data_IF_085703391719
#
_entry.id   IF_085703391719
#
_cell.length_a   1.000
_cell.length_b   1.000
_cell.length_c   1.000
_cell.angle_alpha   90.00
_cell.angle_beta   90.00
_cell.angle_gamma   90.00
#
_symmetry.space_group_name_H-M   'P 1'
#
loop_
_entity.id
_entity.type
_entity.pdbx_description
1 polymer ?
#
# COMPACT_ATOMS: atom_id res chain seq x y z
N UNK A 1 6.24 11.55 -25.16
CA UNK A 1 5.26 11.33 -24.99
C UNK A 1 4.74 9.58 -24.81
N UNK A 2 4.69 9.06 -23.72
CA UNK A 2 4.15 7.71 -23.90
C UNK A 2 2.75 7.22 -22.92
N UNK A 3 1.91 8.07 -23.19
CA UNK A 3 0.95 8.38 -22.92
C UNK A 3 -0.56 7.07 -23.41
N UNK A 4 -0.16 5.80 -23.02
CA UNK A 4 -0.52 4.66 -23.34
C UNK A 4 -0.49 3.37 -22.76
N UNK A 5 -0.08 3.01 -21.55
CA UNK A 5 0.25 1.77 -20.79
C UNK A 5 -0.89 1.59 -19.21
N UNK A 6 -1.27 3.39 -19.01
CA UNK A 6 -1.88 3.83 -17.48
C UNK A 6 -3.81 2.91 -17.90
N UNK A 7 -3.89 2.08 -18.04
CA UNK A 7 -5.09 1.90 -17.66
C UNK A 7 -5.64 0.05 -17.65
N UNK A 8 -4.56 -0.06 -16.89
CA UNK A 8 -5.18 -1.22 -15.61
C UNK A 8 -5.65 -1.00 -14.49
N UNK A 9 -6.82 -0.35 -14.25
CA UNK A 9 -6.74 0.19 -12.87
C UNK A 9 -7.20 -1.40 -11.95
N UNK A 10 -5.70 -2.16 -11.86
CA UNK A 10 -6.11 -3.03 -10.74
C UNK A 10 -6.90 -3.23 -9.70
N UNK A 11 -7.70 -4.35 -9.22
CA UNK A 11 -9.01 -3.67 -8.25
C UNK A 11 -8.45 -3.46 -6.82
N UNK A 12 -6.78 -3.66 -6.66
CA UNK A 12 -5.67 -2.86 -5.79
C UNK A 12 -5.89 -1.72 -6.04
N UNK A 13 -5.89 -1.19 -6.64
CA UNK A 13 -5.35 0.65 -6.91
C UNK A 13 -7.04 1.51 -6.73
N UNK A 14 -8.08 0.76 -7.70
CA UNK A 14 -8.99 1.02 -6.99
C UNK A 14 -9.49 1.23 -5.81
N UNK A 15 -9.57 0.32 -4.93
CA UNK A 15 -9.90 -0.09 -3.39
C UNK A 15 -8.41 1.00 -3.09
N UNK A 16 -7.25 1.50 -2.81
CA UNK A 16 -6.88 1.99 -2.55
C UNK A 16 -6.78 3.14 -2.86
N UNK A 17 -7.55 4.22 -4.13
CA UNK A 17 -7.75 5.45 -4.32
C UNK A 17 -9.46 6.02 -3.19
N UNK A 18 -9.84 4.20 -3.24
CA UNK A 18 -11.02 4.71 -2.41
C UNK A 18 -10.95 4.90 -1.14
N UNK A 19 -10.38 3.88 -0.14
CA UNK A 19 -9.28 4.42 0.74
C UNK A 19 -8.53 5.65 1.43
N UNK A 20 -8.23 6.03 0.10
CA UNK A 20 -7.54 7.44 0.29
C UNK A 20 -7.90 8.68 0.90
N UNK A 21 -9.49 8.08 -0.33
CA UNK A 21 -10.58 9.71 -0.22
C UNK A 21 -11.38 9.77 1.09
N UNK A 22 -11.56 8.37 1.70
CA UNK A 22 -12.09 7.74 3.15
C UNK A 22 -11.07 8.49 4.06
N UNK A 23 -9.80 8.81 4.19
CA UNK A 23 -9.27 8.81 4.78
C UNK A 23 -8.41 7.96 6.11
N UNK A 24 -8.34 6.90 5.19
CA UNK A 24 -7.99 5.36 5.92
C UNK A 24 -6.49 4.90 5.27
N UNK A 25 -5.94 6.09 4.72
CA UNK A 25 -4.55 5.60 4.32
C UNK A 25 -3.31 6.68 5.22
N UNK A 26 -2.26 6.05 5.64
CA UNK A 26 -1.06 6.32 6.07
C UNK A 26 -0.08 6.30 4.82
N UNK A 27 1.04 7.07 5.15
CA UNK A 27 2.07 6.84 4.03
C UNK A 27 3.76 7.66 5.02
N UNK A 28 4.50 7.19 4.02
CA UNK A 28 6.00 7.66 4.68
C UNK A 28 6.29 7.36 6.47
N UNK A 29 6.62 8.83 6.91
CA UNK A 29 6.75 8.55 8.31
C UNK A 29 5.43 8.08 9.28
N UNK A 30 3.93 8.73 8.47
CA UNK A 30 3.18 8.29 9.69
C UNK A 30 2.34 6.99 9.43
N UNK A 31 2.73 6.82 8.47
CA UNK A 31 3.03 4.94 8.02
C UNK A 31 3.27 4.22 9.23
N UNK A 32 5.05 4.43 9.33
CA UNK A 32 6.13 4.14 10.29
C UNK A 32 5.34 3.89 11.93
N UNK A 33 4.69 5.25 12.10
CA UNK A 33 4.30 5.57 13.22
C UNK A 33 2.83 4.54 13.38
N UNK A 34 2.28 4.63 12.31
CA UNK A 34 0.76 3.30 12.28
C UNK A 34 1.18 2.11 12.80
N UNK A 35 2.64 1.93 12.20
CA UNK A 35 2.46 0.57 12.42
C UNK A 35 3.13 0.13 14.01
N UNK A 36 4.53 1.21 14.11
CA UNK A 36 4.53 1.04 15.68
C UNK A 36 3.60 1.29 16.85
N UNK A 37 2.28 2.04 16.25
CA UNK A 37 1.14 2.05 17.46
C UNK A 37 0.39 1.11 17.00
N UNK A 38 0.28 -0.08 16.13
CA UNK A 38 -0.63 -0.89 16.25
C UNK A 38 -1.92 -0.44 15.15
N UNK A 39 -1.95 0.88 14.65
CA UNK A 39 -2.87 1.24 13.93
C UNK A 39 -3.59 0.74 12.36
N UNK A 40 -2.67 0.45 12.10
CA UNK A 40 -2.64 -0.53 10.48
C UNK A 40 -3.07 -1.54 10.34
N UNK A 41 -4.56 -2.06 10.07
CA UNK A 41 -4.77 -2.83 9.39
C UNK A 41 -4.05 -3.81 8.20
N UNK A 42 -3.18 -3.12 7.55
CA UNK A 42 -2.49 -3.89 6.73
C UNK A 42 -1.82 -3.18 5.93
N UNK A 43 -0.57 -3.02 5.64
CA UNK A 43 0.63 -2.55 4.25
C UNK A 43 0.50 -3.05 3.21
N UNK A 44 0.32 -2.12 2.34
CA UNK A 44 0.86 -2.14 1.04
C UNK A 44 2.43 -1.68 0.14
N UNK A 45 3.37 -2.62 0.13
CA UNK A 45 4.70 -2.54 -0.39
C UNK A 45 4.66 -3.02 -1.84
N UNK A 46 5.36 -1.75 -2.62
CA UNK A 46 5.59 -1.22 -3.73
C UNK A 46 6.77 -3.07 -4.59
N UNK A 47 6.39 -3.85 -5.07
CA UNK A 47 6.90 -4.48 -5.70
C UNK A 47 8.93 -4.42 -6.30
N UNK A 48 8.84 -3.16 -6.59
CA UNK A 48 10.53 -2.13 -7.03
C UNK A 48 10.42 -1.45 -6.20
N UNK A 49 10.19 -1.30 -5.02
CA UNK A 49 10.63 -0.65 -3.69
C UNK A 49 12.07 -1.34 -3.34
N UNK A 50 13.07 -0.39 -2.96
CA UNK A 50 14.71 -0.49 -2.70
C UNK A 50 14.47 -2.19 -1.57
N UNK A 51 15.79 -2.93 -2.14
CA UNK A 51 15.77 -3.83 -0.77
C UNK A 51 15.72 -3.17 0.83
N UNK A 52 16.34 -1.85 0.87
CA UNK A 52 16.60 -1.47 2.23
C UNK A 52 15.46 -1.33 2.60
N UNK A 53 14.49 -0.38 1.71
CA UNK A 53 13.41 -0.06 2.06
C UNK A 53 12.34 -1.60 2.62
N UNK A 54 12.01 -2.57 1.65
CA UNK A 54 11.87 -3.69 1.97
C UNK A 54 11.94 -4.49 3.01
N UNK A 55 12.80 -4.39 3.20
CA UNK A 55 13.76 -5.20 4.53
C UNK A 55 13.18 -4.26 5.82
N UNK A 56 13.10 -2.67 5.97
CA UNK A 56 12.59 -1.88 7.18
C UNK A 56 10.93 -2.43 7.39
N UNK A 57 10.46 -2.32 6.28
CA UNK A 57 9.08 -2.37 6.22
C UNK A 57 8.56 -3.81 7.02
N UNK A 58 9.61 -4.96 6.11
CA UNK A 58 8.64 -5.99 6.03
C UNK A 58 9.35 -6.77 7.99
N UNK A 59 10.40 -6.21 8.14
CA UNK A 59 11.00 -6.79 9.83
C UNK A 59 9.92 -5.82 10.77
N UNK A 60 9.68 -4.65 10.41
CA UNK A 60 8.90 -3.79 11.42
C UNK A 60 7.04 -4.73 11.08
N UNK A 61 6.06 -4.58 9.65
CA UNK A 61 5.19 -5.47 9.81
C UNK A 61 5.32 -6.74 10.33
N UNK A 62 6.03 -7.57 10.03
CA UNK A 62 6.42 -9.05 11.07
C UNK A 62 6.55 -8.54 13.10
N UNK A 63 7.34 -7.74 12.86
CA UNK A 63 7.43 -7.70 14.62
C UNK A 63 5.97 -6.84 15.25
N UNK A 64 5.66 -5.78 14.35
CA UNK A 64 4.02 -5.45 14.95
C UNK A 64 2.97 -6.39 14.60
N UNK A 65 3.37 -7.92 13.92
CA UNK A 65 1.97 -8.86 13.54
C UNK A 65 1.21 -7.98 12.66
N UNK A 66 2.15 -6.68 11.75
CA UNK A 66 0.97 -6.54 10.32
C UNK A 66 1.05 -7.11 9.50
N UNK A 67 -0.24 -7.80 8.37
CA UNK A 67 0.15 -7.92 7.50
C UNK A 67 0.65 -6.93 6.62
N UNK A 68 1.67 -7.57 5.78
CA UNK A 68 2.17 -6.97 4.56
C UNK A 68 2.21 -7.82 2.92
N UNK A 69 1.83 -6.77 2.30
CA UNK A 69 1.79 -7.23 1.01
C UNK A 69 2.60 -6.86 -0.28
N UNK A 70 3.43 -7.30 -1.16
CA UNK A 70 4.35 -6.80 -2.05
C UNK A 70 3.47 -6.78 -3.43
N UNK A 71 2.69 -5.80 -3.45
CA UNK A 71 1.76 -5.60 -4.61
C UNK A 71 1.86 -4.38 -5.53
N UNK A 72 1.51 -4.01 -6.62
CA UNK A 72 2.10 -3.25 -7.43
C UNK A 72 2.97 -2.18 -7.79
N UNK A 73 3.66 -1.88 -9.24
CA UNK A 73 4.83 -0.70 -8.40
C UNK A 73 4.66 0.39 -7.85
N UNK A 74 6.04 1.28 -7.90
CA UNK A 74 6.03 2.69 -7.18
C UNK A 74 5.09 3.36 -8.12
N UNK A 75 4.97 3.69 -9.32
CA UNK A 75 4.60 4.44 -10.20
C UNK A 75 3.00 4.28 -10.43
N UNK A 76 2.31 2.83 -9.99
CA UNK A 76 1.10 2.26 -10.12
C UNK A 76 0.53 2.78 -8.47
N UNK A 77 1.05 2.53 -7.85
CA UNK A 77 1.08 2.54 -6.14
C UNK A 77 0.71 4.33 -6.02
N UNK A 78 1.58 5.28 -6.42
CA UNK A 78 1.98 6.55 -6.12
C UNK A 78 0.50 7.10 -7.40
N UNK A 79 0.07 6.51 -8.38
CA UNK A 79 -0.74 7.34 -9.51
C UNK A 79 -1.97 6.45 -8.82
N UNK A 80 -2.52 5.77 -8.30
CA UNK A 80 -3.60 5.11 -7.39
C UNK A 80 -3.77 6.00 -6.35
N UNK A 81 -3.27 6.43 -5.59
CA UNK A 81 -3.23 7.30 -4.59
C UNK A 81 -3.20 9.03 -4.61
N UNK A 82 -3.02 9.02 -6.03
CA UNK A 82 -2.67 10.10 -6.26
C UNK A 82 -1.00 10.83 -5.34
N UNK A 83 -0.35 10.68 -5.56
CA UNK A 83 1.26 11.10 -5.15
C UNK A 83 2.05 10.78 -5.75
N UNK A 84 2.72 12.16 -5.82
CA UNK A 84 4.20 11.67 -6.83
C UNK A 84 5.29 10.85 -7.17
N UNK A 85 5.74 10.16 -5.36
CA UNK A 85 6.21 8.84 -5.13
C UNK A 85 6.18 8.48 -3.96
N UNK A 86 5.47 6.92 -3.62
CA UNK A 86 5.05 6.36 -2.65
C UNK A 86 5.44 4.85 -2.55
N UNK A 87 6.42 4.56 -1.57
CA UNK A 87 7.01 3.35 -1.61
C UNK A 87 6.25 2.17 -1.24
N UNK A 88 5.61 2.56 -0.13
CA UNK A 88 4.94 1.73 1.05
C UNK A 88 3.41 2.67 1.24
N UNK A 89 2.40 2.26 1.47
CA UNK A 89 1.16 2.57 1.99
C UNK A 89 0.77 2.23 3.57
N UNK A 90 -0.27 2.41 4.39
CA UNK A 90 -1.13 1.24 5.52
C UNK A 90 -1.90 1.49 5.21
N UNK A 91 -3.22 1.22 5.03
CA UNK A 91 -4.82 0.44 5.27
C UNK A 91 -4.80 0.52 7.03
N UNK A 92 -5.53 2.05 7.40
CA UNK A 92 -6.04 1.78 9.20
C UNK A 92 -7.44 0.89 9.23
N UNK A 93 -8.20 1.04 8.10
CA UNK A 93 -9.53 0.51 8.33
C UNK A 93 -9.38 -1.33 8.03
N UNK A 94 -9.93 -1.87 8.46
CA UNK A 94 -10.04 -3.45 8.62
C UNK A 94 -10.76 -3.74 6.79
N UNK A 95 -12.11 -3.15 6.94
CA UNK A 95 -12.56 -3.34 5.69
C UNK A 95 -11.80 -3.26 4.09
N UNK A 96 -10.74 -2.25 4.40
CA UNK A 96 -10.35 -1.47 3.11
C UNK A 96 -9.27 -2.81 2.63
N UNK A 97 -8.82 -3.27 4.10
CA UNK A 97 -7.25 -3.75 4.28
C UNK A 97 -8.17 -4.94 3.46
N UNK A 98 -8.68 -5.82 4.09
CA UNK A 98 -9.34 -7.12 3.49
C UNK A 98 -9.82 -7.35 2.12
N UNK A 99 -10.33 -6.18 1.29
CA UNK A 99 -10.97 -5.52 0.12
C UNK A 99 -9.18 -5.74 -0.86
N UNK A 100 -8.56 -5.36 -0.30
CA UNK A 100 -6.94 -4.92 -0.74
C UNK A 100 -6.68 -6.42 -0.79
N UNK A 101 -6.29 -7.35 0.21
CA UNK A 101 -5.95 -8.36 0.20
C UNK A 101 -6.33 -9.30 -0.24
N UNK A 102 -7.67 -9.32 -0.26
CA UNK A 102 -8.67 -10.45 -0.97
C UNK A 102 -8.27 -10.39 -2.70
N UNK A 103 -8.00 -8.99 -3.15
CA UNK A 103 -8.24 -8.82 -4.30
C UNK A 103 -6.67 -9.17 -5.14
N UNK A 104 -5.27 -9.39 -3.81
CA UNK A 104 -4.32 -9.53 -4.17
C UNK A 104 -4.18 -11.35 -3.99
N UNK A 105 -4.90 -11.63 -3.83
CA UNK A 105 -4.91 -13.38 -3.67
C UNK A 105 -5.53 -13.82 -4.37
N UNK A 106 -6.38 -13.42 -5.35
CA UNK A 106 -7.51 -13.73 -6.15
C UNK A 106 -6.53 -13.83 -7.26
N UNK A 107 -4.89 -13.82 -7.58
CA UNK A 107 -4.53 -13.76 -8.93
C UNK A 107 -4.05 -14.77 -9.42
#
# INVERSE_FOLDING_TARGET
MNSGALWMASKVANTLGLAKRAGFVLVGSKMMDGIRTRKLSAVILATDASERTKKVVNDKCRYYEIPCYEHLSMPELSSALGFSHIAAVGITDEGFAKLAAASIEMR
#
